data_IF_548213832202
#
_entry.id   IF_548213832202
#
_cell.length_a   1.000
_cell.length_b   1.000
_cell.length_c   1.000
_cell.angle_alpha   90.00
_cell.angle_beta   90.00
_cell.angle_gamma   90.00
#
_symmetry.space_group_name_H-M   'P 1'
#
loop_
_entity.id
_entity.type
_entity.pdbx_description
1 polymer ?
#
# COMPACT_ATOMS: atom_id res chain seq x y z
N UNK A 1 -35.38 34.26 -4.95
CA UNK A 1 -35.38 34.94 -4.04
C UNK A 1 -34.51 33.39 -3.45
N UNK A 2 -35.53 32.27 -3.28
CA UNK A 2 -34.29 31.13 -2.29
C UNK A 2 -33.06 29.79 -2.98
N UNK A 3 -33.17 30.67 -4.46
CA UNK A 3 -31.81 29.89 -5.02
C UNK A 3 -30.64 30.27 -4.39
N UNK A 4 -30.54 31.97 -4.65
CA UNK A 4 -29.68 32.74 -3.92
C UNK A 4 -29.23 32.35 -2.22
N UNK A 5 -30.44 31.87 -1.57
CA UNK A 5 -30.15 31.45 0.45
C UNK A 5 -29.61 29.95 -0.09
N UNK A 6 -30.01 29.17 -1.00
CA UNK A 6 -29.17 27.77 -0.70
C UNK A 6 -27.70 28.22 -1.16
N UNK A 7 -27.48 28.93 -2.12
CA UNK A 7 -25.94 28.80 -3.19
C UNK A 7 -25.43 29.60 -1.67
N UNK A 8 -25.79 30.13 -0.83
CA UNK A 8 -24.89 31.06 -0.08
C UNK A 8 -25.08 30.26 1.37
N UNK A 9 -26.20 29.37 1.69
CA UNK A 9 -26.10 28.29 2.78
C UNK A 9 -24.93 27.12 2.51
N UNK A 10 -24.66 26.44 1.17
CA UNK A 10 -23.91 25.68 0.84
C UNK A 10 -22.37 26.78 0.39
N UNK A 11 -22.32 27.92 0.26
CA UNK A 11 -20.77 28.30 0.38
C UNK A 11 -20.50 28.41 1.84
N UNK A 12 -21.26 29.16 2.61
CA UNK A 12 -21.06 28.91 4.24
C UNK A 12 -20.47 28.03 4.74
N UNK A 13 -21.48 26.48 4.36
CA UNK A 13 -21.00 25.33 5.00
C UNK A 13 -19.96 25.05 4.64
N UNK A 14 -19.27 24.78 2.72
CA UNK A 14 -18.44 24.48 2.54
C UNK A 14 -16.63 25.64 3.65
N UNK A 15 -17.13 26.98 3.40
CA UNK A 15 -16.24 27.83 4.07
C UNK A 15 -15.74 27.31 5.45
N UNK A 16 -17.18 27.14 6.09
CA UNK A 16 -17.08 26.36 7.52
C UNK A 16 -16.37 25.09 7.54
N UNK A 17 -16.56 24.20 6.74
CA UNK A 17 -16.06 22.70 7.27
C UNK A 17 -14.33 22.63 6.26
N UNK A 18 -14.19 23.37 5.11
CA UNK A 18 -13.03 23.34 4.39
C UNK A 18 -11.87 24.46 4.76
N UNK A 19 -12.37 25.55 5.31
CA UNK A 19 -11.22 26.24 5.45
C UNK A 19 -10.41 26.01 6.55
N UNK A 20 -9.45 25.51 5.77
CA UNK A 20 -7.81 25.31 6.17
C UNK A 20 -7.17 26.19 7.02
N UNK A 21 -7.56 27.76 6.85
CA UNK A 21 -6.98 28.57 7.88
C UNK A 21 -6.96 28.65 9.39
N UNK A 22 -8.59 28.28 9.48
CA UNK A 22 -9.06 28.21 11.04
C UNK A 22 -8.09 27.54 11.55
N UNK A 23 -7.84 26.23 11.83
CA UNK A 23 -6.17 25.13 12.18
C UNK A 23 -5.29 25.78 11.81
N UNK A 24 -4.71 26.60 10.97
CA UNK A 24 -3.72 26.96 10.65
C UNK A 24 -2.64 27.31 11.57
N UNK A 25 -1.22 26.86 11.55
CA UNK A 25 -0.23 27.12 12.10
C UNK A 25 0.25 28.54 11.93
N UNK A 26 1.01 29.15 13.55
CA UNK A 26 2.36 29.80 12.58
C UNK A 26 2.88 29.53 11.32
N UNK A 27 2.78 30.22 10.73
CA UNK A 27 3.83 30.03 8.98
C UNK A 27 5.27 29.85 9.10
N UNK A 28 5.64 30.96 10.35
CA UNK A 28 6.80 30.81 10.87
C UNK A 28 7.77 29.69 11.46
N UNK A 29 6.77 28.83 12.14
CA UNK A 29 7.12 27.77 13.18
C UNK A 29 6.70 26.70 12.15
N UNK A 30 5.48 26.67 11.04
CA UNK A 30 5.47 25.78 10.28
C UNK A 30 7.01 25.93 9.00
N UNK A 31 7.12 26.76 8.62
CA UNK A 31 8.61 26.65 8.12
C UNK A 31 10.07 26.51 9.06
N UNK A 32 9.75 26.51 10.58
CA UNK A 32 10.72 26.17 11.19
C UNK A 32 10.60 24.47 11.18
N UNK A 33 9.87 24.09 11.39
CA UNK A 33 9.40 22.84 11.55
C UNK A 33 9.72 21.97 10.65
N UNK A 34 9.49 22.99 9.31
CA UNK A 34 9.89 21.53 8.44
C UNK A 34 11.32 21.91 7.60
N UNK A 35 12.01 23.20 8.44
CA UNK A 35 13.47 23.71 8.05
C UNK A 35 14.18 21.97 8.77
N UNK A 36 13.29 22.17 10.32
CA UNK A 36 14.12 21.17 11.26
C UNK A 36 14.27 19.92 10.42
N UNK A 37 13.00 19.27 9.75
CA UNK A 37 12.99 17.83 9.15
C UNK A 37 13.74 17.63 7.99
N UNK A 38 14.84 18.96 7.48
CA UNK A 38 15.79 18.47 6.30
C UNK A 38 16.93 17.86 6.60
N UNK A 39 17.24 18.13 8.04
CA UNK A 39 18.15 18.21 8.57
C UNK A 39 18.78 16.59 8.60
N UNK A 40 19.41 16.09 7.63
CA UNK A 40 19.90 14.82 7.81
C UNK A 40 21.27 14.43 8.41
N UNK A 41 21.74 14.59 9.34
CA UNK A 41 22.53 13.94 10.10
C UNK A 41 22.68 13.54 11.73
N UNK A 42 23.42 12.74 11.84
CA UNK A 42 23.52 11.85 13.11
C UNK A 42 22.35 10.83 13.33
N UNK A 43 21.13 10.54 14.42
CA UNK A 43 20.00 9.99 14.19
C UNK A 43 19.62 10.04 13.43
N UNK A 44 19.63 10.77 12.52
CA UNK A 44 18.26 10.35 11.59
C UNK A 44 19.03 9.67 10.23
N UNK A 45 20.41 9.90 10.47
CA UNK A 45 21.07 8.96 9.10
C UNK A 45 20.91 7.80 9.51
N UNK A 46 21.02 7.15 10.65
CA UNK A 46 21.30 6.04 11.52
C UNK A 46 19.69 5.41 11.20
N UNK A 47 18.25 6.09 11.93
CA UNK A 47 17.65 5.28 11.18
C UNK A 47 16.88 5.20 9.78
N UNK A 48 17.25 5.83 9.14
CA UNK A 48 17.25 6.07 7.71
C UNK A 48 18.07 4.02 7.59
N UNK A 49 19.04 4.37 7.94
CA UNK A 49 19.79 2.87 7.69
C UNK A 49 19.39 1.49 8.02
N UNK A 50 18.59 1.62 9.68
CA UNK A 50 18.11 0.37 9.82
C UNK A 50 16.65 0.41 9.12
N UNK A 51 15.82 1.64 8.84
CA UNK A 51 14.42 2.00 8.29
C UNK A 51 14.70 0.80 7.09
N UNK A 52 15.82 0.98 6.07
CA UNK A 52 16.31 0.57 4.93
C UNK A 52 16.68 -0.94 5.11
N UNK A 53 17.32 -1.34 6.04
CA UNK A 53 17.53 -2.57 6.33
C UNK A 53 16.04 -3.64 6.60
N UNK A 54 15.21 -2.74 7.44
CA UNK A 54 13.61 -3.41 7.89
C UNK A 54 13.14 -3.36 6.37
N UNK A 55 13.31 -3.02 5.83
CA UNK A 55 12.19 -2.45 4.35
C UNK A 55 12.67 -3.32 3.00
N UNK A 56 14.23 -3.48 3.35
CA UNK A 56 14.54 -4.51 2.20
C UNK A 56 14.28 -5.71 2.99
N UNK A 57 14.48 -6.32 3.99
CA UNK A 57 13.66 -7.61 4.95
C UNK A 57 11.97 -7.51 4.57
N UNK A 58 11.68 -6.60 4.96
CA UNK A 58 10.23 -7.35 4.16
C UNK A 58 10.03 -6.96 3.22
N UNK A 59 10.53 -6.81 1.38
CA UNK A 59 10.66 -6.69 0.35
C UNK A 59 11.08 -8.16 0.31
N UNK A 60 12.31 -8.71 0.56
CA UNK A 60 12.41 -10.02 0.48
C UNK A 60 11.89 -10.93 0.74
N UNK A 61 11.02 -10.58 2.07
CA UNK A 61 10.15 -12.25 3.10
C UNK A 61 8.85 -11.13 2.46
N UNK A 62 8.62 -10.87 1.21
CA UNK A 62 7.14 -10.71 0.88
C UNK A 62 6.05 -10.46 1.88
N UNK A 63 6.80 -8.89 2.85
CA UNK A 63 5.63 -8.77 3.98
C UNK A 63 5.66 -7.41 3.96
N UNK A 64 4.80 -7.14 3.29
CA UNK A 64 3.38 -6.13 3.14
C UNK A 64 3.48 -4.74 4.26
N UNK A 65 3.42 -5.50 5.78
CA UNK A 65 3.11 -5.39 7.04
C UNK A 65 4.66 -4.57 7.64
N UNK A 66 5.62 -5.12 7.16
CA UNK A 66 7.12 -4.58 7.49
C UNK A 66 7.30 -4.22 6.88
N UNK A 67 6.88 -3.93 5.34
CA UNK A 67 7.72 -2.37 4.52
C UNK A 67 6.82 -1.83 4.62
N UNK A 68 5.31 -1.56 5.09
CA UNK A 68 4.83 -0.34 6.01
C UNK A 68 5.36 0.21 7.32
N UNK A 69 5.81 -0.94 8.19
CA UNK A 69 6.65 -0.33 9.27
C UNK A 69 8.43 0.31 9.10
N UNK A 70 8.88 0.21 8.04
CA UNK A 70 9.97 0.67 7.55
C UNK A 70 9.74 2.04 7.24
N UNK A 71 8.33 2.20 6.73
CA UNK A 71 8.36 3.33 5.68
C UNK A 71 7.49 4.09 6.98
N UNK A 72 7.33 4.07 8.24
CA UNK A 72 6.72 4.83 9.15
C UNK A 72 8.07 5.75 9.76
N UNK A 73 8.87 4.58 9.87
CA UNK A 73 10.29 5.90 10.48
C UNK A 73 10.94 6.00 9.83
N UNK A 74 11.13 6.16 8.03
CA UNK A 74 11.65 6.66 7.17
C UNK A 74 11.92 8.06 7.62
N UNK A 75 12.94 9.15 7.90
CA UNK A 75 13.01 10.59 7.36
C UNK A 75 13.27 10.91 6.11
N UNK A 76 12.77 9.99 4.99
CA UNK A 76 12.73 10.68 3.86
C UNK A 76 11.77 11.63 3.65
N UNK A 77 11.12 11.94 3.84
CA UNK A 77 9.86 12.87 3.40
C UNK A 77 10.31 14.64 3.62
N UNK A 78 10.96 14.75 4.88
CA UNK A 78 11.37 16.10 5.29
C UNK A 78 12.73 17.07 4.02
N UNK A 79 13.08 16.50 3.69
CA UNK A 79 14.11 16.65 2.52
C UNK A 79 13.41 17.27 1.30
N UNK A 80 12.05 16.46 1.08
CA UNK A 80 11.48 16.77 0.01
C UNK A 80 10.64 17.62 0.02
N UNK A 81 9.85 17.81 1.22
CA UNK A 81 9.30 18.52 1.48
C UNK A 81 9.10 20.16 1.88
N UNK A 82 10.80 19.86 2.19
CA UNK A 82 11.79 21.03 2.21
C UNK A 82 12.18 22.08 0.96
N UNK A 83 12.49 20.95 -0.13
CA UNK A 83 12.64 21.35 -1.12
C UNK A 83 11.20 22.07 -1.81
N UNK A 84 9.98 21.32 -2.01
CA UNK A 84 9.10 22.51 -2.39
C UNK A 84 8.52 23.03 -2.12
N UNK A 85 8.41 23.36 0.22
CA UNK A 85 9.14 24.99 0.50
C UNK A 85 9.80 25.94 0.40
N UNK A 86 10.85 25.26 -0.12
CA UNK A 86 11.80 26.36 -0.49
C UNK A 86 11.97 26.92 -1.99
N UNK A 87 11.00 26.36 -2.67
CA UNK A 87 10.78 26.45 -4.13
C UNK A 87 9.37 27.61 -3.67
N UNK A 88 8.45 27.10 -3.06
CA UNK A 88 7.24 28.31 -2.34
C UNK A 88 7.76 29.63 -1.92
N UNK A 89 8.24 29.60 -0.96
CA UNK A 89 8.86 31.19 -0.27
C UNK A 89 10.17 31.55 -0.97
N UNK A 90 10.91 30.92 -2.14
CA UNK A 90 12.28 31.31 -3.02
C UNK A 90 13.13 31.49 -2.17
N UNK A 91 13.64 30.59 -1.21
CA UNK A 91 14.73 30.19 -0.06
C UNK A 91 15.47 29.35 -0.82
N UNK A 92 16.27 29.64 -2.12
CA UNK A 92 17.69 29.31 -2.57
C UNK A 92 18.31 28.48 -1.49
N UNK A 93 18.61 28.82 0.13
CA UNK A 93 19.48 28.21 0.32
C UNK A 93 18.95 26.62 1.07
N UNK A 94 17.55 27.06 1.30
CA UNK A 94 17.01 25.67 1.92
C UNK A 94 16.30 24.85 0.66
N UNK A 95 16.58 25.53 -0.37
CA UNK A 95 16.70 24.32 -1.72
C UNK A 95 17.84 23.30 -1.78
N UNK A 96 18.90 24.11 -1.60
CA UNK A 96 20.13 23.60 -1.91
C UNK A 96 20.54 22.36 -0.91
N UNK A 97 20.08 22.85 0.21
CA UNK A 97 20.50 22.39 1.44
C UNK A 97 19.33 20.90 1.63
N UNK A 98 17.71 21.06 1.05
CA UNK A 98 17.27 20.24 0.86
C UNK A 98 17.43 19.10 -0.30
N UNK A 99 17.87 19.65 -1.01
CA UNK A 99 18.51 18.48 -2.04
C UNK A 99 19.95 17.48 -2.02
N UNK A 100 20.72 18.75 -1.10
CA UNK A 100 22.21 18.01 -1.25
C UNK A 100 21.47 16.95 -0.14
N UNK A 101 20.92 17.16 1.20
CA UNK A 101 20.34 16.22 2.01
C UNK A 101 19.44 15.11 1.71
N UNK A 102 18.56 15.28 0.71
CA UNK A 102 18.16 14.26 -0.51
C UNK A 102 18.85 13.44 -0.98
N UNK A 103 19.91 13.77 -2.00
CA UNK A 103 20.92 13.27 -2.17
C UNK A 103 21.73 12.09 -1.49
N UNK A 104 21.90 12.77 -0.18
CA UNK A 104 22.92 12.05 0.58
C UNK A 104 22.16 10.78 1.24
N UNK A 105 20.56 11.43 1.73
CA UNK A 105 19.78 9.94 1.94
C UNK A 105 19.71 8.43 1.08
N UNK A 106 18.98 9.19 -0.57
CA UNK A 106 19.14 8.43 -1.52
C UNK A 106 20.37 7.27 -1.81
N UNK A 107 21.70 8.13 -1.41
CA UNK A 107 23.13 7.56 -1.56
C UNK A 107 23.07 6.13 -0.52
N UNK A 108 23.00 6.67 0.67
CA UNK A 108 23.20 5.62 1.73
C UNK A 108 22.09 4.89 1.52
N UNK A 109 20.65 5.19 1.05
CA UNK A 109 19.75 4.18 1.04
C UNK A 109 19.96 3.16 0.14
N UNK A 110 20.74 3.53 -1.35
CA UNK A 110 20.62 2.22 -2.26
C UNK A 110 22.12 1.64 -1.31
N UNK A 111 22.79 2.48 -0.81
CA UNK A 111 24.36 1.61 -0.41
C UNK A 111 23.58 0.44 0.15
N UNK A 112 23.16 1.04 1.69
CA UNK A 112 22.22 0.01 2.26
C UNK A 112 21.59 -0.98 1.85
N UNK A 113 20.72 -1.08 0.80
CA UNK A 113 19.71 -2.08 0.63
C UNK A 113 20.78 -3.09 -0.19
N UNK A 114 21.99 -2.60 -1.40
CA UNK A 114 22.46 -3.08 -2.25
C UNK A 114 23.73 -4.30 -1.29
N UNK A 115 23.78 -3.59 0.02
CA UNK A 115 24.62 -4.32 0.84
C UNK A 115 23.93 -5.77 1.45
N UNK A 116 22.74 -5.51 1.67
CA UNK A 116 21.60 -6.21 2.55
C UNK A 116 21.45 -7.13 1.36
N UNK A 117 21.11 -7.18 -0.39
CA UNK A 117 20.76 -7.98 -0.83
C UNK A 117 21.48 -8.56 -1.04
N UNK A 118 23.11 -8.12 -1.26
CA UNK A 118 24.27 -9.07 -1.72
C UNK A 118 24.42 -10.16 -0.86
N UNK A 119 24.15 -9.61 0.90
CA UNK A 119 24.43 -10.92 1.52
C UNK A 119 23.31 -11.62 1.99
N UNK A 120 22.11 -11.37 1.41
CA UNK A 120 21.16 -12.40 1.63
C UNK A 120 20.86 -13.05 0.86
N UNK A 121 20.43 -14.70 1.58
CA UNK A 121 20.80 -15.67 0.68
C UNK A 121 18.97 -16.60 -0.58
N UNK A 122 18.56 -15.25 -0.28
CA UNK A 122 17.58 -15.26 -1.03
C UNK A 122 17.27 -13.98 -2.12
N UNK A 123 17.78 -14.60 -3.68
CA UNK A 123 18.12 -13.67 -4.51
C UNK A 123 16.66 -13.43 -5.52
N UNK A 124 15.72 -14.49 -5.56
CA UNK A 124 14.40 -14.19 -6.31
C UNK A 124 13.71 -13.07 -6.12
N UNK A 125 13.64 -12.28 -6.83
CA UNK A 125 12.49 -10.79 -7.18
C UNK A 125 11.59 -11.57 -6.77
N UNK A 126 10.46 -11.00 -5.42
CA UNK A 126 9.83 -11.43 -4.99
C UNK A 126 8.47 -9.95 -5.33
N UNK A 127 6.67 -10.70 -5.37
CA UNK A 127 6.28 -9.57 -5.98
C UNK A 127 6.03 -8.09 -5.98
N UNK A 128 6.30 -8.02 -3.71
CA UNK A 128 6.63 -6.97 -3.61
C UNK A 128 7.78 -5.91 -4.23
N UNK A 129 8.59 -6.83 -4.66
CA UNK A 129 9.77 -6.15 -5.28
C UNK A 129 9.47 -5.91 -6.95
N UNK A 130 8.39 -6.59 -7.40
CA UNK A 130 8.30 -6.44 -8.85
C UNK A 130 7.43 -5.24 -8.82
N UNK A 131 6.63 -5.33 -8.00
CA UNK A 131 5.69 -4.22 -8.08
C UNK A 131 6.13 -2.68 -8.23
N UNK A 132 7.01 -2.34 -7.55
CA UNK A 132 8.06 -1.01 -7.82
C UNK A 132 9.07 -1.08 -8.83
N UNK A 133 8.91 -1.78 -9.79
CA UNK A 133 9.79 -1.74 -10.85
C UNK A 133 9.07 -1.37 -12.70
N UNK A 134 7.84 -0.86 -12.11
CA UNK A 134 6.95 -0.21 -13.14
C UNK A 134 6.05 0.55 -12.80
N UNK A 135 6.40 1.91 -13.07
CA UNK A 135 5.76 3.14 -12.40
C UNK A 135 4.19 3.12 -12.89
N UNK A 136 2.87 3.42 -12.18
CA UNK A 136 1.87 3.65 -12.56
C UNK A 136 1.06 5.29 -12.65
N UNK A 137 -0.26 5.68 -13.44
CA UNK A 137 -0.73 6.21 -13.04
C UNK A 137 -0.93 7.21 -11.48
N UNK A 138 -1.47 5.52 -10.88
CA UNK A 138 -2.09 6.09 -9.66
C UNK A 138 -0.65 6.03 -8.69
N UNK A 139 0.32 5.71 -8.90
CA UNK A 139 1.55 6.37 -8.06
C UNK A 139 1.88 7.81 -8.23
N UNK A 140 1.31 8.34 -9.24
CA UNK A 140 1.90 10.59 -9.77
C UNK A 140 0.74 10.59 -8.82
N UNK A 141 -0.70 10.36 -8.65
CA UNK A 141 -2.10 10.84 -7.81
C UNK A 141 -1.70 10.20 -6.48
N UNK A 142 -1.34 8.84 -5.88
CA UNK A 142 -0.90 8.90 -4.98
C UNK A 142 -0.11 9.85 -3.79
N UNK A 143 1.39 9.79 -4.99
CA UNK A 143 2.65 10.69 -4.45
C UNK A 143 2.00 12.32 -4.31
N UNK A 144 0.73 12.54 -5.48
CA UNK A 144 0.41 14.44 -5.74
C UNK A 144 -0.07 14.34 -4.71
N UNK A 145 -1.65 13.61 -4.27
CA UNK A 145 -2.38 13.42 -2.95
C UNK A 145 -1.86 13.28 -2.00
N UNK A 146 -0.79 12.28 -1.54
CA UNK A 146 -0.33 11.99 -0.71
C UNK A 146 0.55 13.36 -0.21
N UNK A 147 1.22 13.87 -0.96
CA UNK A 147 2.06 15.02 -0.78
C UNK A 147 1.14 16.46 0.00
N UNK A 148 0.29 16.36 -0.84
CA UNK A 148 -0.93 17.69 -0.38
C UNK A 148 -1.32 17.85 0.85
N UNK A 149 -1.70 16.27 1.68
CA UNK A 149 -2.22 15.96 2.54
C UNK A 149 -1.33 16.16 3.71
N UNK A 150 -0.10 15.73 3.49
CA UNK A 150 1.85 16.13 4.13
C UNK A 150 1.39 17.52 4.29
N UNK A 151 1.77 18.04 3.77
CA UNK A 151 1.79 19.73 3.67
C UNK A 151 0.78 20.64 4.49
N UNK A 152 -0.46 20.28 4.03
CA UNK A 152 -1.80 20.35 5.05
C UNK A 152 -1.46 19.92 6.72
N UNK A 153 -1.61 18.82 6.52
CA UNK A 153 -0.67 18.20 7.82
C UNK A 153 -0.19 18.51 8.88
N UNK A 154 1.67 18.95 7.61
CA UNK A 154 2.45 20.12 8.66
C UNK A 154 2.10 21.09 8.91
N UNK A 155 1.34 21.94 8.20
CA UNK A 155 0.88 23.42 8.71
C UNK A 155 -0.42 23.60 9.19
N UNK A 156 -1.06 22.37 9.94
CA UNK A 156 -1.82 22.45 10.71
C UNK A 156 -1.36 22.53 12.25
N UNK A 157 -2.21 23.07 13.36
CA UNK A 157 -1.45 22.32 14.28
C UNK A 157 -1.77 21.38 15.21
N UNK A 158 -2.85 20.19 14.65
CA UNK A 158 -3.05 18.81 14.85
C UNK A 158 -1.83 18.41 13.89
N UNK A 159 -0.75 18.46 13.98
CA UNK A 159 0.18 17.69 13.31
C UNK A 159 0.02 15.99 13.31
N UNK A 160 -0.65 15.47 14.64
CA UNK A 160 -0.98 13.93 15.08
C UNK A 160 -0.49 12.93 14.05
N UNK A 161 -1.64 11.78 13.73
CA UNK A 161 -0.78 10.65 13.06
C UNK A 161 -1.05 10.79 11.33
N UNK A 162 -1.48 11.98 10.91
CA UNK A 162 -1.56 12.55 9.74
C UNK A 162 -0.46 12.29 8.75
N UNK A 163 1.11 13.05 9.51
CA UNK A 163 2.17 12.48 9.00
C UNK A 163 2.93 11.46 8.58
N UNK A 164 2.52 10.51 9.48
CA UNK A 164 3.14 8.98 9.45
C UNK A 164 2.09 8.47 8.30
N UNK A 165 0.80 8.79 8.66
CA UNK A 165 -0.07 8.00 7.41
C UNK A 165 0.70 8.32 5.89
N UNK A 166 0.79 9.59 5.95
CA UNK A 166 1.52 10.19 4.19
C UNK A 166 2.59 9.29 3.60
N UNK A 167 3.71 9.42 4.92
CA UNK A 167 4.88 8.54 4.44
C UNK A 167 4.60 7.31 4.29
N UNK A 168 3.52 6.59 5.05
CA UNK A 168 3.30 5.13 3.97
C UNK A 168 2.35 5.42 2.45
N UNK A 169 1.77 6.37 2.34
CA UNK A 169 1.03 6.77 1.18
C UNK A 169 1.66 6.99 0.12
N UNK A 170 3.00 7.75 0.39
CA UNK A 170 3.95 7.63 -1.21
C UNK A 170 5.20 6.94 -0.81
N UNK A 171 5.27 6.18 -0.24
CA UNK A 171 5.56 4.97 -1.09
C UNK A 171 7.31 5.06 -1.32
N UNK A 172 7.88 6.25 -0.18
CA UNK A 172 9.19 6.51 -1.21
C UNK A 172 10.62 5.13 -0.85
N UNK A 173 10.52 4.98 0.54
CA UNK A 173 11.31 3.49 0.70
C UNK A 173 11.72 2.30 -0.23
N UNK A 174 10.03 1.70 -0.41
CA UNK A 174 10.60 0.30 -1.12
C UNK A 174 11.03 0.73 -2.47
N UNK A 175 10.75 1.93 -3.51
CA UNK A 175 11.44 1.50 -4.96
C UNK A 175 13.10 2.05 -4.46
N UNK A 176 13.60 2.63 -3.57
CA UNK A 176 14.84 3.02 -3.35
C UNK A 176 15.53 1.56 -3.04
N UNK A 177 15.02 0.51 -2.14
CA UNK A 177 15.09 -0.25 -1.61
C UNK A 177 15.42 -2.00 -2.98
N UNK A 178 14.17 -1.37 -4.02
CA UNK A 178 14.13 -2.14 -5.19
C UNK A 178 15.50 -1.71 -6.25
N UNK A 179 15.77 -0.49 -5.87
CA UNK A 179 16.45 -0.09 -7.10
C UNK A 179 18.27 -0.60 -6.24
N UNK A 180 18.42 -1.20 -4.75
CA UNK A 180 19.18 -1.33 -4.47
C UNK A 180 19.22 -3.03 -4.78
N UNK A 181 18.28 -4.13 -5.22
CA UNK A 181 18.10 -4.70 -5.07
C UNK A 181 18.59 -5.19 -6.56
N UNK A 182 18.26 -4.33 -7.29
CA UNK A 182 18.19 -4.18 -8.92
C UNK A 182 19.81 -3.93 -9.24
N UNK A 183 20.77 -3.45 -8.06
CA UNK A 183 22.34 -3.33 -8.30
C UNK A 183 22.90 -4.71 -7.90
N UNK A 184 22.46 -4.80 -7.12
CA UNK A 184 22.93 -6.27 -6.39
C UNK A 184 22.50 -7.61 -6.94
N UNK A 185 21.57 -7.73 -7.79
CA UNK A 185 21.38 -8.65 -8.74
C UNK A 185 21.96 -8.75 -9.69
N UNK A 186 22.36 -7.09 -10.15
CA UNK A 186 22.99 -6.75 -12.08
C UNK A 186 21.68 -6.53 -12.62
N UNK A 187 21.02 -6.43 -12.31
CA UNK A 187 19.56 -6.12 -13.38
C UNK A 187 18.78 -4.51 -13.19
N UNK A 188 20.27 -3.99 -14.76
CA UNK A 188 19.72 -2.77 -14.80
C UNK A 188 18.17 -2.40 -14.83
N UNK A 189 17.28 -3.47 -15.39
CA UNK A 189 16.06 -3.04 -15.09
C UNK A 189 15.02 -2.35 -14.08
N UNK A 190 15.75 -3.38 -13.67
CA UNK A 190 15.11 -2.96 -11.95
C UNK A 190 15.63 -2.30 -11.08
N UNK A 191 16.57 -1.81 -11.43
CA UNK A 191 17.36 -0.68 -11.24
C UNK A 191 16.80 0.71 -11.53
N UNK A 192 17.00 0.89 -12.56
CA UNK A 192 16.18 2.30 -13.49
C UNK A 192 14.85 2.06 -13.08
N UNK A 193 13.75 0.89 -13.53
CA UNK A 193 12.21 1.38 -12.96
C UNK A 193 11.85 2.17 -11.54
N UNK A 194 12.85 0.95 -10.73
CA UNK A 194 12.62 1.13 -9.49
C UNK A 194 13.23 3.07 -8.87
N UNK A 195 14.44 3.15 -9.31
CA UNK A 195 14.54 4.22 -9.19
C UNK A 195 13.93 6.04 -9.99
N UNK A 196 13.52 5.08 -11.21
CA UNK A 196 12.13 6.14 -12.08
C UNK A 196 10.80 6.40 -11.01
N UNK A 197 10.50 5.10 -10.35
CA UNK A 197 9.18 5.19 -9.31
C UNK A 197 9.14 6.21 -8.35
N UNK A 198 10.22 6.11 -7.92
CA UNK A 198 10.62 6.67 -6.84
C UNK A 198 11.24 8.49 -6.92
N UNK A 199 12.04 8.68 -8.56
CA UNK A 199 11.84 10.02 -8.80
C UNK A 199 10.70 10.77 -9.00
N UNK A 200 9.63 10.61 -9.87
CA UNK A 200 8.52 10.08 -9.79
C UNK A 200 7.55 10.29 -8.56
N UNK A 201 7.95 9.83 -7.55
CA UNK A 201 6.85 10.15 -6.36
C UNK A 201 7.97 11.62 -5.52
N UNK A 202 9.18 11.72 -5.78
CA UNK A 202 9.95 12.52 -5.10
C UNK A 202 9.28 13.99 -5.37
N UNK A 203 9.23 13.92 -7.07
CA UNK A 203 8.99 15.31 -7.74
C UNK A 203 7.86 15.62 -7.34
N UNK A 204 6.50 14.85 -7.24
CA UNK A 204 5.09 14.89 -7.50
C UNK A 204 4.76 15.31 -6.26
N UNK A 205 5.14 14.72 -4.65
CA UNK A 205 5.69 15.24 -3.71
C UNK A 205 5.93 16.85 -3.46
N UNK A 206 6.97 16.84 -4.00
CA UNK A 206 7.52 18.51 -3.79
C UNK A 206 6.69 19.94 -4.40
N UNK A 207 5.97 19.21 -5.82
CA UNK A 207 4.98 19.97 -6.28
C UNK A 207 3.92 19.84 -5.71
N UNK A 208 2.98 19.22 -5.04
CA UNK A 208 2.09 19.08 -4.17
C UNK A 208 2.52 20.27 -2.53
N UNK A 209 4.02 20.36 -2.03
CA UNK A 209 4.07 21.12 -1.40
C UNK A 209 4.25 22.35 -2.12
N UNK A 210 4.97 22.42 -2.91
CA UNK A 210 4.79 24.33 -3.52
C UNK A 210 3.58 24.49 -3.69
N UNK A 211 2.55 23.99 -4.42
CA UNK A 211 0.98 24.39 -4.61
C UNK A 211 0.84 24.89 -3.48
N UNK A 212 0.59 24.21 -2.51
CA UNK A 212 0.10 24.38 -1.33
C UNK A 212 0.54 25.69 -0.69
N UNK A 213 1.57 25.79 -0.42
CA UNK A 213 2.62 26.48 0.02
C UNK A 213 2.20 28.09 -0.47
N UNK A 214 1.68 27.88 -1.87
CA UNK A 214 1.68 29.10 -2.62
C UNK A 214 0.34 29.80 -2.58
N UNK A 215 -0.81 28.75 -2.40
CA UNK A 215 -2.08 29.02 -2.43
C UNK A 215 -2.17 29.53 -0.91
N UNK A 216 -1.48 28.91 0.25
CA UNK A 216 -1.60 29.31 1.58
C UNK A 216 -1.12 30.71 1.60
N UNK A 217 0.08 31.31 0.66
CA UNK A 217 0.24 32.63 0.82
C UNK A 217 1.60 32.90 1.82
N UNK A 218 2.31 31.59 2.25
CA UNK A 218 3.51 31.79 2.96
C UNK A 218 4.46 33.12 2.38
N UNK A 219 5.11 33.53 3.80
CA UNK A 219 5.86 34.95 3.82
C UNK A 219 6.70 33.97 2.86
N UNK A 220 7.26 34.66 1.60
CA UNK A 220 8.89 35.03 1.18
C UNK A 220 9.80 35.52 1.75
N UNK A 221 10.90 34.40 1.51
CA UNK A 221 12.00 35.28 1.92
C UNK A 221 12.11 36.72 1.73
N UNK A 222 12.76 37.11 2.69
CA UNK A 222 13.32 38.81 2.49
C UNK A 222 14.44 38.95 2.03
N UNK A 223 15.20 39.66 0.94
CA UNK A 223 16.31 39.96 0.95
C UNK A 223 16.77 41.52 1.04
N UNK A 224 18.06 41.70 1.73
CA UNK A 224 18.32 43.01 2.39
C UNK A 224 19.15 43.64 0.48
N UNK A 225 19.30 42.97 -0.64
CA UNK A 225 19.72 43.24 -1.36
C UNK A 225 18.54 43.20 -2.69
N UNK A 226 18.15 43.78 -3.09
CA UNK A 226 17.24 43.97 -4.26
C UNK A 226 17.92 43.43 -5.43
N UNK A 227 19.02 43.48 -5.87
CA UNK A 227 19.45 42.53 -6.91
C UNK A 227 19.99 41.07 -6.70
N UNK A 228 20.07 41.26 -5.64
CA UNK A 228 20.16 39.27 -5.13
C UNK A 228 18.62 38.74 -5.20
N UNK A 229 17.76 39.70 -4.83
CA UNK A 229 16.34 39.01 -4.59
C UNK A 229 15.98 38.93 -6.02
N UNK A 230 16.52 39.79 -7.18
CA UNK A 230 15.99 39.29 -8.64
C UNK A 230 16.62 37.91 -9.18
N UNK A 231 18.08 37.74 -8.48
CA UNK A 231 19.07 36.91 -9.00
C UNK A 231 18.04 35.78 -8.51
N UNK A 232 17.93 35.34 -7.14
CA UNK A 232 16.90 34.45 -6.36
C UNK A 232 15.98 33.61 -7.05
N UNK A 233 15.38 34.78 -7.38
CA UNK A 233 13.64 34.78 -8.06
C UNK A 233 13.94 34.42 -9.66
N UNK A 234 14.77 34.47 -9.86
CA UNK A 234 15.10 33.54 -11.55
C UNK A 234 15.64 32.70 -11.80
N UNK A 235 16.27 32.12 -10.57
CA UNK A 235 16.63 30.92 -10.58
C UNK A 235 15.96 29.82 -10.20
N UNK A 236 14.82 30.58 -9.30
CA UNK A 236 14.10 29.74 -8.79
C UNK A 236 12.78 29.46 -9.62
N UNK A 237 12.85 30.46 -10.15
CA UNK A 237 11.95 30.40 -11.32
C UNK A 237 12.29 29.20 -12.25
N UNK A 238 13.50 29.47 -12.90
CA UNK A 238 13.95 28.39 -13.69
C UNK A 238 13.99 27.08 -13.56
N UNK A 239 14.62 26.65 -12.04
CA UNK A 239 13.83 25.12 -11.38
C UNK A 239 12.45 24.98 -11.30
N UNK A 240 11.67 25.68 -10.45
CA UNK A 240 10.24 25.67 -11.53
C UNK A 240 9.54 25.04 -12.78
N UNK A 241 10.39 25.95 -13.68
CA UNK A 241 10.43 25.60 -14.77
C UNK A 241 10.39 24.21 -15.52
N UNK A 242 11.97 24.15 -14.85
CA UNK A 242 12.34 22.45 -15.06
C UNK A 242 12.14 21.36 -13.64
N UNK A 243 10.95 21.62 -13.22
CA UNK A 243 10.50 20.43 -12.24
C UNK A 243 9.11 20.50 -12.65
N UNK A 244 8.21 20.88 -12.87
CA UNK A 244 6.94 21.55 -13.29
C UNK A 244 6.80 21.09 -14.79
N UNK A 245 7.81 21.46 -15.35
CA UNK A 245 7.01 20.97 -17.29
C UNK A 245 7.48 19.51 -17.44
N UNK A 246 9.06 19.11 -16.83
CA UNK A 246 9.03 17.42 -17.35
C UNK A 246 8.17 17.04 -16.12
N UNK A 247 7.49 16.89 -15.26
CA UNK A 247 6.40 16.48 -14.37
C UNK A 247 5.32 16.33 -14.78
N UNK A 248 4.41 17.60 -15.89
CA UNK A 248 3.73 17.38 -16.30
C UNK A 248 3.66 16.04 -17.57
N UNK A 249 4.80 15.99 -18.62
CA UNK A 249 4.77 15.28 -19.70
C UNK A 249 5.14 14.27 -19.31
N UNK A 250 6.01 13.62 -18.25
CA UNK A 250 5.79 12.22 -17.67
C UNK A 250 4.65 12.01 -17.20
N UNK A 251 3.90 13.03 -16.29
CA UNK A 251 2.74 12.33 -16.04
C UNK A 251 1.40 12.13 -17.21
N UNK A 252 1.87 12.94 -18.46
CA UNK A 252 0.84 13.15 -19.40
C UNK A 252 1.54 11.52 -20.27
N UNK A 253 2.43 10.89 -20.33
CA UNK A 253 2.65 9.80 -20.90
C UNK A 253 2.47 8.99 -20.04
N UNK A 254 2.64 8.80 -18.82
CA UNK A 254 2.01 7.80 -18.07
C UNK A 254 0.41 7.60 -18.16
N UNK A 255 -0.46 8.41 -18.07
CA UNK A 255 -1.68 8.64 -18.30
C UNK A 255 -1.83 7.59 -19.85
N UNK A 256 -1.31 8.04 -20.52
CA UNK A 256 -1.51 7.78 -22.18
C UNK A 256 -1.36 6.01 -22.30
N UNK A 257 -0.05 5.84 -21.59
CA UNK A 257 0.39 4.46 -21.60
C UNK A 257 -0.54 3.39 -20.97
N UNK A 258 -1.08 4.08 -20.01
CA UNK A 258 -2.06 3.27 -18.68
C UNK A 258 -3.44 2.95 -19.76
N UNK A 259 -3.93 4.20 -20.48
CA UNK A 259 -4.97 4.06 -21.42
C UNK A 259 -4.97 3.24 -22.50
N UNK A 260 -3.89 2.93 -22.95
CA UNK A 260 -3.29 1.93 -24.78
C UNK A 260 -3.43 0.62 -23.70
N UNK A 261 -2.54 0.60 -22.25
CA UNK A 261 -2.69 -0.82 -21.58
C UNK A 261 -4.09 -1.05 -21.45
N UNK A 262 -4.92 -0.34 -21.03
CA UNK A 262 -6.87 -1.00 -20.90
C UNK A 262 -6.94 -0.74 -21.77
N UNK A 263 -7.29 -0.17 -23.17
CA UNK A 263 -7.70 -0.28 -24.44
C UNK A 263 -6.87 -1.85 -24.80
N UNK A 264 -6.03 -2.20 -24.25
CA UNK A 264 -5.22 -3.60 -25.26
C UNK A 264 -6.04 -5.34 -24.19
N UNK A 265 -5.99 -4.66 -23.05
CA UNK A 265 -6.64 -5.35 -21.83
C UNK A 265 -8.10 -5.43 -22.58
N UNK A 266 -8.83 -4.91 -21.94
CA UNK A 266 -10.23 -4.76 -22.84
C UNK A 266 -10.35 -5.85 -24.32
N UNK A 267 -9.72 -5.05 -25.29
CA UNK A 267 -9.30 -5.82 -26.70
C UNK A 267 -9.41 -7.34 -26.37
N UNK A 268 -7.90 -7.91 -25.81
CA UNK A 268 -7.78 -9.65 -25.31
C UNK A 268 -8.77 -10.14 -24.56
N UNK A 269 -9.10 -9.48 -23.89
CA UNK A 269 -10.36 -10.61 -22.68
C UNK A 269 -11.96 -9.98 -23.71
N UNK A 270 -12.41 -9.16 -24.74
CA UNK A 270 -13.54 -10.02 -25.12
C UNK A 270 -13.37 -10.31 -26.53
N UNK A 271 -11.71 -9.69 -27.20
CA UNK A 271 -12.05 -10.04 -28.75
C UNK A 271 -10.86 -11.43 -28.87
N UNK A 272 -10.42 -11.71 -28.37
CA UNK A 272 -9.50 -13.13 -28.30
C UNK A 272 -9.69 -13.95 -27.55
N UNK A 273 -11.23 -14.11 -26.75
CA UNK A 273 -11.59 -15.40 -26.19
C UNK A 273 -11.81 -16.40 -26.77
N UNK A 274 -11.24 -17.30 -27.25
CA UNK A 274 -12.35 -18.33 -28.11
C UNK A 274 -12.33 -19.71 -27.26
N UNK A 275 -13.58 -20.66 -27.75
CA UNK A 275 -13.62 -21.76 -27.16
C UNK A 275 -12.49 -22.89 -26.88
N UNK A 276 -12.00 -23.61 -26.27
CA UNK A 276 -11.24 -24.69 -26.07
C UNK A 276 -9.81 -23.80 -25.72
N UNK A 277 -9.75 -22.53 -25.64
CA UNK A 277 -8.49 -21.83 -25.52
C UNK A 277 -8.22 -21.03 -24.76
N UNK A 278 -6.49 -20.71 -24.04
CA UNK A 278 -6.44 -19.87 -23.80
C UNK A 278 -4.97 -19.00 -23.81
N UNK A 279 -5.53 -17.78 -23.33
CA UNK A 279 -4.29 -16.82 -22.87
C UNK A 279 -3.42 -17.08 -22.27
N UNK A 280 -1.97 -17.71 -22.89
CA UNK A 280 -0.98 -18.19 -22.06
C UNK A 280 -0.12 -16.74 -21.55
N UNK A 281 0.33 -16.04 -22.44
CA UNK A 281 0.98 -15.08 -22.43
C UNK A 281 0.79 -13.62 -23.20
N UNK A 282 0.48 -12.52 -22.63
CA UNK A 282 0.58 -10.99 -23.18
C UNK A 282 1.80 -10.01 -23.10
N UNK A 283 2.34 -9.67 -24.47
CA UNK A 283 3.34 -8.82 -24.07
C UNK A 283 3.18 -7.84 -25.20
N UNK A 284 3.14 -6.56 -24.84
CA UNK A 284 2.43 -5.16 -25.17
C UNK A 284 3.82 -3.98 -25.12
N UNK A 285 4.25 -3.71 -26.71
CA UNK A 285 5.16 -3.06 -27.08
C UNK A 285 4.74 -1.91 -27.52
N UNK A 286 4.41 -0.54 -26.77
CA UNK A 286 4.24 0.56 -27.24
C UNK A 286 5.38 1.62 -26.97
N UNK A 287 5.70 1.44 -28.16
CA UNK A 287 7.20 2.50 -28.50
C UNK A 287 6.57 3.24 -29.66
N UNK A 288 7.40 4.69 -29.76
CA UNK A 288 6.98 5.84 -30.70
C UNK A 288 7.47 4.86 -32.34
N UNK A 289 8.12 3.95 -32.42
CA UNK A 289 8.51 3.28 -34.01
C UNK A 289 7.59 1.92 -33.86
N UNK A 290 7.69 1.38 -32.89
CA UNK A 290 6.37 0.73 -32.66
C UNK A 290 5.54 -0.21 -31.95
N UNK A 291 4.20 -0.17 -32.54
CA UNK A 291 3.03 -0.44 -31.49
C UNK A 291 2.31 -1.75 -31.60
N UNK A 292 2.87 -3.10 -30.97
CA UNK A 292 2.88 -4.21 -31.15
C UNK A 292 1.96 -4.72 -30.01
N UNK A 293 1.31 -5.81 -30.27
CA UNK A 293 0.47 -6.48 -29.18
C UNK A 293 0.83 -8.02 -29.54
N UNK A 294 1.66 -8.48 -29.01
CA UNK A 294 1.89 -9.95 -28.82
C UNK A 294 1.23 -11.47 -28.12
N UNK A 295 0.08 -12.05 -28.23
CA UNK A 295 -1.03 -13.06 -27.95
C UNK A 295 -0.09 -14.32 -28.12
N UNK A 296 0.21 -15.00 -27.37
CA UNK A 296 0.01 -16.36 -27.03
C UNK A 296 -0.87 -17.00 -26.52
N UNK A 297 -1.59 -18.35 -27.22
CA UNK A 297 -2.90 -18.67 -27.23
C UNK A 297 -2.01 -20.65 -27.02
N UNK A 298 -2.53 -21.06 -25.93
CA UNK A 298 -2.86 -22.35 -25.64
C UNK A 298 -4.06 -22.95 -25.80
N UNK A 299 -4.21 -24.27 -26.68
CA UNK A 299 -5.02 -24.77 -26.64
C UNK A 299 -6.04 -25.26 -27.97
N UNK A 300 -7.32 -25.38 -28.26
CA UNK A 300 -7.46 -25.45 -29.40
C UNK A 300 -6.94 -24.48 -30.55
N UNK A 301 -6.25 -25.39 -31.95
CA UNK A 301 -5.79 -24.17 -33.03
C UNK A 301 -7.03 -23.28 -33.38
N UNK A 302 -6.81 -21.82 -33.29
CA UNK A 302 -8.07 -20.81 -33.73
C UNK A 302 -7.83 -20.67 -35.03
N UNK A 303 -8.70 -20.95 -35.85
CA UNK A 303 -8.51 -20.64 -37.23
C UNK A 303 -8.33 -18.92 -38.09
N UNK A 304 -7.30 -19.25 -38.91
CA UNK A 304 -6.43 -17.56 -39.14
C UNK A 304 -7.84 -16.42 -39.32
N UNK A 305 -9.09 -17.22 -39.81
CA UNK A 305 -10.59 -16.41 -40.49
C UNK A 305 -10.63 -15.25 -38.99
N UNK A 306 -11.09 -16.13 -37.91
CA UNK A 306 -11.60 -15.60 -36.83
C UNK A 306 -10.73 -14.91 -36.09
N UNK A 307 -9.08 -14.93 -36.28
CA UNK A 307 -8.07 -13.95 -36.03
C UNK A 307 -7.91 -12.83 -37.13
N UNK A 308 -8.38 -13.31 -38.12
CA UNK A 308 -8.26 -11.78 -38.71
C UNK A 308 -9.61 -11.20 -38.98
N UNK A 309 -10.83 -11.21 -38.20
CA UNK A 309 -12.17 -11.01 -37.48
C UNK A 309 -11.86 -9.75 -36.39
N UNK A 310 -11.02 -10.64 -35.11
CA UNK A 310 -10.15 -10.07 -34.17
C UNK A 310 -9.93 -8.75 -34.54
N UNK A 311 -8.86 -8.99 -35.47
CA UNK A 311 -7.42 -8.08 -35.93
C UNK A 311 -8.70 -7.10 -36.57
N UNK A 312 -9.41 -7.05 -37.02
CA UNK A 312 -10.38 -5.60 -37.82
C UNK A 312 -11.06 -5.30 -36.94
N UNK A 313 -11.35 -5.71 -35.62
CA UNK A 313 -11.80 -4.74 -34.74
C UNK A 313 -11.22 -3.84 -33.81
N UNK A 314 -9.83 -4.08 -34.37
CA UNK A 314 -8.67 -3.01 -33.41
C UNK A 314 -9.17 -1.77 -33.24
N UNK A 315 -9.50 -1.22 -34.64
CA UNK A 315 -10.13 0.58 -34.26
C UNK A 315 -11.26 0.62 -33.69
N UNK A 316 -12.25 0.17 -33.39
CA UNK A 316 -13.11 -0.16 -32.05
C UNK A 316 -12.81 0.04 -31.33
N UNK A 317 -10.98 -0.35 -30.13
CA UNK A 317 -11.15 -0.68 -29.03
C UNK A 317 -10.13 1.00 -29.38
N UNK A 318 -9.70 1.96 -30.47
CA UNK A 318 -8.79 2.88 -30.12
C UNK A 318 -7.26 2.78 -30.74
N UNK A 319 -7.21 1.34 -30.97
CA UNK A 319 -6.18 0.39 -31.32
C UNK A 319 -5.65 0.79 -32.79
N UNK A 320 -5.88 1.77 -33.67
CA UNK A 320 -5.97 1.80 -35.06
C UNK A 320 -4.45 1.42 -35.89
N UNK A 321 -3.18 1.59 -34.71
CA UNK A 321 -1.75 1.95 -35.18
C UNK A 321 -1.03 0.42 -34.75
N UNK A 322 -1.84 -0.41 -34.08
CA UNK A 322 -1.39 -1.69 -33.12
C UNK A 322 -1.09 -2.43 -34.26
N UNK A 323 -0.31 -3.47 -34.18
CA UNK A 323 -0.04 -4.90 -34.75
C UNK A 323 -0.09 -6.04 -33.93
N UNK A 324 -1.13 -6.71 -34.57
CA UNK A 324 -1.81 -7.94 -33.27
C UNK A 324 -0.96 -8.96 -34.05
N UNK A 325 -0.34 -9.80 -32.77
CA UNK A 325 0.66 -10.89 -33.55
C UNK A 325 -0.07 -11.77 -32.29
N UNK A 326 -0.58 -12.95 -32.83
CA UNK A 326 -1.15 -14.11 -32.50
C UNK A 326 -0.31 -15.43 -32.44
N UNK A 327 0.29 -15.81 -31.83
CA UNK A 327 1.25 -17.31 -31.70
C UNK A 327 0.54 -18.29 -30.92
N UNK A 328 0.15 -19.27 -32.09
CA UNK A 328 -0.65 -20.33 -31.57
C UNK A 328 0.03 -21.70 -31.47
N UNK A 329 -0.29 -22.20 -30.71
CA UNK A 329 0.41 -24.13 -30.82
C UNK A 329 2.18 -23.94 -30.35
N UNK A 330 2.80 -24.81 -30.22
CA UNK A 330 4.08 -25.42 -29.73
C UNK A 330 4.42 -25.44 -31.70
N UNK A 331 5.02 -24.09 -32.20
CA UNK A 331 5.39 -24.15 -33.75
C UNK A 331 6.34 -25.02 -33.69
N UNK A 332 6.76 -25.68 -34.98
CA UNK A 332 7.77 -26.94 -35.12
C UNK A 332 9.35 -26.38 -35.40
N UNK A 333 9.68 -25.08 -34.57
CA UNK A 333 11.00 -24.27 -34.83
C UNK A 333 11.73 -24.65 -33.34
N UNK A 334 12.04 -25.59 -33.09
CA UNK A 334 11.88 -26.30 -31.82
C UNK A 334 13.33 -25.74 -30.80
N UNK A 335 13.88 -24.47 -31.13
CA UNK A 335 14.75 -23.67 -30.27
C UNK A 335 14.88 -23.14 -29.20
N UNK A 336 13.78 -22.91 -28.63
CA UNK A 336 13.07 -22.11 -27.49
C UNK A 336 12.36 -22.96 -26.49
N UNK A 337 12.18 -24.07 -26.74
CA UNK A 337 10.51 -24.65 -26.01
C UNK A 337 11.06 -24.93 -24.71
N UNK A 338 12.37 -24.95 -24.41
CA UNK A 338 13.00 -25.87 -23.20
C UNK A 338 12.82 -24.51 -22.18
N UNK A 339 13.11 -23.49 -22.94
CA UNK A 339 13.37 -21.86 -21.93
C UNK A 339 11.99 -21.27 -21.57
N UNK A 340 11.15 -21.62 -22.67
CA UNK A 340 9.61 -21.15 -22.66
C UNK A 340 8.92 -22.56 -21.75
N UNK A 341 9.30 -23.50 -21.85
CA UNK A 341 8.84 -24.74 -21.11
C UNK A 341 9.46 -24.17 -19.13
N UNK A 342 10.16 -23.93 -18.97
CA UNK A 342 11.17 -24.13 -17.82
C UNK A 342 9.87 -22.59 -17.66
N UNK A 343 9.98 -21.40 -18.28
CA UNK A 343 9.60 -20.30 -18.09
C UNK A 343 7.93 -20.39 -17.09
N UNK A 344 7.07 -21.06 -17.77
CA UNK A 344 5.76 -21.39 -18.31
C UNK A 344 5.67 -22.44 -16.97
N UNK A 345 6.58 -23.33 -16.87
CA UNK A 345 6.45 -24.32 -15.90
C UNK A 345 6.71 -23.32 -14.18
N UNK A 346 7.71 -22.57 -14.05
CA UNK A 346 7.98 -21.53 -13.24
C UNK A 346 6.86 -20.21 -12.08
N UNK A 347 6.09 -20.07 -13.83
CA UNK A 347 5.38 -18.98 -13.39
C UNK A 347 3.51 -19.48 -13.13
N UNK A 348 3.27 -20.79 -13.60
CA UNK A 348 2.31 -21.53 -13.01
C UNK A 348 2.53 -22.17 -11.81
N UNK A 349 4.15 -22.86 -11.60
CA UNK A 349 4.16 -22.50 -9.81
C UNK A 349 4.02 -22.33 -9.11
N UNK A 350 4.80 -21.06 -9.41
CA UNK A 350 4.82 -19.75 -8.59
C UNK A 350 3.20 -18.90 -8.36
N UNK A 351 2.36 -18.84 -8.85
CA UNK A 351 1.35 -18.82 -8.78
C UNK A 351 0.26 -20.03 -8.16
N UNK A 352 0.59 -21.01 -8.60
CA UNK A 352 -0.50 -22.32 -8.11
C UNK A 352 0.05 -22.36 -6.43
N UNK A 353 1.60 -22.22 -6.39
CA UNK A 353 2.00 -22.58 -4.57
C UNK A 353 1.20 -21.59 -4.06
N UNK A 354 1.39 -19.77 -4.92
CA UNK A 354 0.82 -18.44 -3.85
C UNK A 354 -0.43 -18.87 -3.14
N UNK A 355 -1.42 -19.32 -4.64
CA UNK A 355 -2.66 -19.31 -4.24
C UNK A 355 -3.13 -20.87 -3.11
N UNK A 356 -2.11 -21.69 -3.16
CA UNK A 356 -2.18 -22.94 -2.05
C UNK A 356 -2.01 -22.78 -0.91
N UNK A 357 -1.36 -21.77 -1.11
CA UNK A 357 -0.46 -21.08 0.80
C UNK A 357 -1.73 -19.85 0.72
N UNK A 358 -2.13 -19.25 0.48
CA UNK A 358 -2.86 -18.41 0.79
C UNK A 358 -4.27 -19.28 1.01
N UNK A 359 -4.57 -20.34 0.15
CA UNK A 359 -5.86 -20.98 0.66
C UNK A 359 -5.53 -22.01 1.45
N UNK A 360 -4.44 -22.47 2.09
CA UNK A 360 -4.04 -23.31 3.25
C UNK A 360 -3.82 -22.34 4.72
N UNK A 361 -3.52 -20.76 4.33
CA UNK A 361 -3.61 -20.40 5.48
C UNK A 361 -5.22 -20.08 5.83
N UNK A 362 -6.11 -19.68 4.70
CA UNK A 362 -7.50 -19.68 5.42
C UNK A 362 -8.16 -20.79 5.64
N UNK A 363 -8.11 -21.89 5.06
CA UNK A 363 -8.49 -23.17 5.97
C UNK A 363 -8.06 -23.54 7.03
N UNK A 364 -6.57 -23.40 7.63
CA UNK A 364 -6.02 -23.67 9.55
C UNK A 364 -7.02 -22.28 9.85
N UNK A 365 -7.14 -21.31 9.09
CA UNK A 365 -7.71 -20.04 9.98
C UNK A 365 -9.13 -20.84 10.74
N UNK A 366 -9.95 -20.85 9.24
CA UNK A 366 -11.18 -21.19 9.74
C UNK A 366 -11.55 -22.66 10.03
N UNK A 367 -10.29 -23.54 10.21
CA UNK A 367 -10.07 -25.09 11.00
C UNK A 367 -10.28 -24.46 12.35
N UNK A 368 -9.09 -23.64 12.87
CA UNK A 368 -9.08 -23.07 14.08
C UNK A 368 -10.18 -22.33 14.96
N UNK A 369 -11.33 -21.46 14.15
CA UNK A 369 -12.38 -21.06 14.28
C UNK A 369 -13.66 -22.17 14.79
N UNK A 370 -13.17 -23.02 13.67
CA UNK A 370 -14.42 -24.30 13.75
C UNK A 370 -14.11 -25.26 15.44
N UNK A 371 -13.04 -25.66 15.73
CA UNK A 371 -12.32 -26.65 16.15
C UNK A 371 -12.43 -25.47 17.67
N UNK A 372 -12.64 -23.95 17.80
CA UNK A 372 -12.84 -23.63 18.99
C UNK A 372 -14.25 -23.44 19.69
N UNK A 373 -15.29 -23.27 18.49
CA UNK A 373 -16.64 -23.66 18.66
C UNK A 373 -17.06 -25.02 18.71
N UNK A 374 -16.44 -26.07 18.27
CA UNK A 374 -16.59 -27.70 18.40
C UNK A 374 -15.84 -28.01 19.64
N UNK A 375 -14.27 -27.75 20.59
CA UNK A 375 -14.29 -27.65 21.63
C UNK A 375 -15.41 -27.52 23.35
N UNK A 376 -16.29 -26.40 22.97
CA UNK A 376 -17.50 -26.11 23.88
C UNK A 376 -18.20 -27.00 23.33
N UNK A 377 -19.01 -27.02 22.58
CA UNK A 377 -19.95 -27.91 22.10
C UNK A 377 -19.41 -29.94 22.86
N UNK A 378 -18.25 -29.96 22.92
CA UNK A 378 -17.93 -31.23 23.17
C UNK A 378 -17.80 -31.39 24.59
N UNK A 379 -17.31 -30.34 25.07
CA UNK A 379 -16.96 -29.94 26.31
C UNK A 379 -18.65 -30.29 27.51
N UNK A 380 -19.55 -29.40 26.82
CA UNK A 380 -21.00 -29.51 27.21
C UNK A 380 -21.09 -31.10 27.55
N UNK A 381 -21.36 -31.90 26.40
CA UNK A 381 -21.33 -33.35 26.31
C UNK A 381 -20.53 -34.06 27.13
N UNK A 382 -19.61 -33.81 27.48
CA UNK A 382 -18.49 -34.71 28.57
C UNK A 382 -19.15 -34.32 30.15
N UNK A 383 -19.68 -32.63 30.15
CA UNK A 383 -20.32 -32.48 31.99
C UNK A 383 -21.53 -33.59 31.89
N UNK A 384 -22.30 -33.44 30.85
CA UNK A 384 -23.68 -33.85 31.22
C UNK A 384 -23.74 -34.87 31.96
N UNK A 385 -23.14 -36.05 31.79
CA UNK A 385 -23.51 -37.44 32.51
C UNK A 385 -22.41 -37.00 34.04
N UNK A 386 -21.59 -36.40 34.27
CA UNK A 386 -21.17 -35.97 35.50
C UNK A 386 -21.80 -35.39 36.40
N UNK A 387 -22.42 -34.19 35.71
CA UNK A 387 -23.36 -33.11 36.44
C UNK A 387 -24.87 -34.16 37.16
N UNK A 388 -25.29 -34.86 35.64
CA UNK A 388 -26.44 -35.95 36.58
C UNK A 388 -26.03 -36.72 37.04
N UNK A 389 -24.55 -37.06 38.09
CA UNK A 389 -24.83 -38.24 38.73
C UNK A 389 -24.24 -37.25 40.34
N UNK A 390 -23.80 -35.68 39.95
CA UNK A 390 -23.30 -34.62 41.05
C UNK A 390 -24.89 -34.14 41.49
N UNK A 391 -25.49 -33.67 40.32
CA UNK A 391 -26.29 -32.91 40.29
C UNK A 391 -27.85 -32.66 39.85
N UNK A 392 -28.39 -34.25 40.72
CA UNK A 392 -29.44 -34.77 39.84
C UNK A 392 -30.75 -33.65 40.04
N UNK A 393 -30.47 -32.82 40.05
CA UNK A 393 -31.98 -31.95 39.84
C UNK A 393 -31.81 -30.79 38.90
N UNK A 394 -30.41 -31.20 38.11
CA UNK A 394 -30.02 -29.97 36.82
C UNK A 394 -30.52 -30.97 35.51
N UNK A 395 -31.12 -30.21 34.85
CA UNK A 395 -31.62 -30.81 34.20
C UNK A 395 -31.57 -30.58 32.20
N UNK A 396 -31.41 -29.58 32.25
CA UNK A 396 -30.79 -28.90 31.40
C UNK A 396 -28.99 -28.06 31.69
N UNK A 397 -28.43 -28.15 30.72
CA UNK A 397 -26.93 -27.43 30.90
C UNK A 397 -26.81 -27.41 29.40
N UNK A 398 -26.02 -25.63 29.11
CA UNK A 398 -25.19 -25.65 28.17
C UNK A 398 -24.20 -24.55 28.79
N UNK A 399 -23.13 -24.86 27.93
CA UNK A 399 -21.72 -23.50 28.20
C UNK A 399 -21.00 -23.15 27.00
N UNK A 400 -20.86 -21.88 26.98
CA UNK A 400 -20.53 -20.85 25.65
C UNK A 400 -19.30 -19.81 26.25
N UNK A 401 -18.78 -20.08 25.56
CA UNK A 401 -17.74 -18.90 25.57
C UNK A 401 -18.28 -17.28 25.58
N UNK A 402 -18.43 -15.99 25.65
CA UNK A 402 -18.83 -15.00 25.20
C UNK A 402 -17.96 -14.01 26.49
N UNK A 403 -18.38 -12.74 25.65
CA UNK A 403 -17.85 -11.50 25.93
C UNK A 403 -19.02 -10.41 26.91
N UNK A 404 -18.63 -10.80 28.24
CA UNK A 404 -19.31 -9.40 28.79
C UNK A 404 -18.51 -8.09 28.88
N UNK A 405 -19.32 -6.98 28.10
CA UNK A 405 -18.64 -5.82 28.39
C UNK A 405 -19.17 -5.12 29.83
N UNK A 406 -18.46 -4.45 30.88
CA UNK A 406 -18.61 -3.54 31.97
C UNK A 406 -19.42 -2.38 31.48
N UNK A 407 -20.61 -2.06 30.97
CA UNK A 407 -21.00 -0.41 30.85
C UNK A 407 -20.45 0.00 31.46
N UNK A 408 -19.68 0.22 32.77
CA UNK A 408 -19.30 1.72 33.47
C UNK A 408 -17.94 1.37 32.91
N UNK A 409 -16.92 0.44 32.70
CA UNK A 409 -15.51 0.96 32.08
C UNK A 409 -15.42 0.35 30.65
N UNK A 410 -16.36 0.44 29.97
CA UNK A 410 -16.10 -0.49 28.52
C UNK A 410 -15.23 -1.47 28.52
N UNK A 411 -14.78 -2.53 28.71
CA UNK A 411 -13.53 -3.27 29.28
C UNK A 411 -14.48 -4.89 28.58
N UNK A 412 -13.67 -4.73 27.73
CA UNK A 412 -14.59 -6.42 27.14
C UNK A 412 -13.91 -7.54 28.28
N UNK A 413 -14.72 -8.36 29.00
CA UNK A 413 -13.85 -9.34 29.79
C UNK A 413 -14.70 -10.49 29.37
N UNK A 414 -13.73 -11.49 29.10
CA UNK A 414 -14.01 -13.16 28.33
C UNK A 414 -14.78 -13.93 28.74
N UNK A 415 -15.66 -14.86 29.47
CA UNK A 415 -16.19 -15.43 30.49
C UNK A 415 -16.84 -16.73 29.92
N UNK A 416 -16.86 -17.87 30.79
CA UNK A 416 -17.09 -19.02 30.29
C UNK A 416 -18.98 -18.73 30.68
N UNK A 417 -19.87 -18.98 30.15
CA UNK A 417 -21.34 -18.40 30.59
C UNK A 417 -22.07 -19.88 30.52
N UNK A 418 -22.03 -20.52 31.26
CA UNK A 418 -22.76 -21.56 31.79
C UNK A 418 -24.43 -21.88 32.67
N UNK A 419 -25.21 -22.11 31.33
CA UNK A 419 -26.59 -22.09 31.46
C UNK A 419 -26.87 -23.39 32.54
N UNK A 420 -28.05 -23.52 33.46
CA UNK A 420 -28.25 -24.51 34.01
C UNK A 420 -30.05 -24.56 34.41
N UNK A 421 -30.45 -25.02 33.74
CA UNK A 421 -32.12 -25.52 34.50
C UNK A 421 -32.45 -26.57 35.40
N UNK A 422 -32.52 -26.23 36.38
CA UNK A 422 -33.12 -26.64 37.63
C UNK A 422 -34.26 -27.10 37.88
N UNK A 423 -34.56 -28.04 38.53
CA UNK A 423 -36.54 -28.95 39.15
C UNK A 423 -36.40 -28.23 40.35
N UNK A 424 -35.63 -27.70 41.00
CA UNK A 424 -35.62 -27.14 42.25
C UNK A 424 -34.87 -25.62 42.41
N UNK A 425 -35.16 -24.80 43.13
CA UNK A 425 -34.41 -23.78 43.52
C UNK A 425 -33.04 -24.58 44.46
N UNK A 426 -31.88 -23.89 43.50
CA UNK A 426 -30.45 -23.79 44.08
C UNK A 426 -30.00 -23.34 44.92
N UNK A 427 -30.08 -23.47 46.21
CA UNK A 427 -29.22 -22.63 47.26
C UNK A 427 -27.69 -22.48 47.28
N UNK A 428 -27.78 -21.07 47.78
CA UNK A 428 -26.59 -20.55 46.89
C UNK A 428 -25.12 -21.16 47.99
N UNK A 429 -25.04 -22.07 48.82
CA UNK A 429 -24.06 -23.24 49.03
C UNK A 429 -24.01 -24.00 47.67
N UNK A 430 -24.83 -24.66 47.22
CA UNK A 430 -24.93 -25.65 46.34
C UNK A 430 -24.27 -24.84 44.97
N UNK A 431 -25.18 -23.77 44.92
CA UNK A 431 -24.36 -22.76 43.66
C UNK A 431 -22.67 -23.06 43.50
N UNK A 432 -22.69 -22.90 44.67
CA UNK A 432 -21.10 -22.27 45.33
C UNK A 432 -20.11 -23.61 44.68
N UNK A 433 -21.33 -25.17 45.15
CA UNK A 433 -20.08 -26.43 45.14
C UNK A 433 -20.07 -26.61 43.18
N UNK A 434 -21.07 -25.82 42.53
CA UNK A 434 -21.35 -26.25 41.08
C UNK A 434 -20.25 -25.20 40.73
N UNK A 435 -20.10 -24.10 40.98
CA UNK A 435 -18.94 -23.56 40.46
C UNK A 435 -17.60 -23.52 40.62
N UNK A 436 -17.29 -24.16 42.19
CA UNK A 436 -16.04 -24.96 42.16
C UNK A 436 -15.48 -26.02 41.59
N UNK A 437 -16.73 -26.93 41.27
CA UNK A 437 -16.30 -28.22 40.75
C UNK A 437 -16.24 -27.90 38.80
N UNK A 438 -17.38 -26.70 38.26
CA UNK A 438 -16.82 -26.49 36.92
C UNK A 438 -15.58 -25.63 37.26
N UNK A 439 -15.32 -24.69 37.65
CA UNK A 439 -13.95 -24.27 37.53
C UNK A 439 -12.17 -25.03 37.66
N UNK A 440 -12.92 -26.16 38.53
CA UNK A 440 -11.91 -27.56 38.69
C UNK A 440 -11.92 -28.15 37.55
N UNK A 441 -13.24 -28.43 37.01
CA UNK A 441 -12.77 -29.20 35.89
C UNK A 441 -12.67 -28.79 34.30
N UNK A 442 -13.10 -27.85 34.34
CA UNK A 442 -12.94 -26.77 32.82
C UNK A 442 -11.26 -26.39 32.87
N UNK A 443 -11.11 -26.05 34.51
CA UNK A 443 -9.33 -24.84 34.38
C UNK A 443 -9.34 -23.81 34.20
N UNK A 444 -10.56 -23.31 34.76
CA UNK A 444 -11.37 -21.57 33.81
C UNK A 444 -11.39 -21.11 35.20
N UNK A 445 -10.98 -20.01 35.60
CA UNK A 445 -11.28 -19.25 36.80
C UNK A 445 -12.41 -17.81 36.29
N UNK A 446 -12.74 -17.89 35.62
CA UNK A 446 -14.18 -16.53 35.28
C UNK A 446 -15.15 -17.56 34.22
N UNK A 447 -16.16 -18.12 35.59
CA UNK A 447 -17.72 -19.13 34.91
C UNK A 447 -18.50 -18.07 35.71
N UNK A 448 -19.53 -17.44 34.89
CA UNK A 448 -20.51 -17.13 35.13
C UNK A 448 -21.71 -17.90 35.00
N UNK A 449 -22.65 -17.95 36.01
CA UNK A 449 -23.57 -19.17 36.32
C UNK A 449 -24.94 -18.52 35.82
N UNK A 450 -25.35 -18.85 35.00
CA UNK A 450 -27.18 -18.38 35.05
C UNK A 450 -28.25 -19.63 35.29
N UNK A 451 -29.26 -19.87 36.17
CA UNK A 451 -29.32 -20.73 36.87
C UNK A 451 -31.04 -20.31 36.73
N UNK A 452 -31.90 -21.32 35.65
CA UNK A 452 -33.02 -21.23 35.61
C UNK A 452 -34.01 -22.07 36.91
#
# INVERSE_FOLDING_TARGET
MEKGLLHKQIMDFFVRNFDVRQDKEDELDTIESIKKGVEFKGTNLWVLIFATFVASLGLNTNSTAVIIGAMLISPLMGPIMGFGLGLGISDFELIKRSFRNFATATIFSVITSTLYFLISPISEAQSELLARTQPTVYDVLIAFFGGLAGIVASSTKSKGNVIPGVAIATALMPPLCTAGFGLASGNLYYFFGAFYLYFINTVFISLATFVVVRLLKYPKKVFLDKQREKIVTRYVGIIVFFTIVPSLFLGYNLIRSSYFNDRVRNFVSEELTFPNTQILNKVVTDTSEKKEVKVVLIGQTVPDEMIANARAKLPKYGLKDVHLVVQQGFGQEATDINELKSLLMQDLYKNSEEVLRAQTIQIDSLKRQVDKYQSYRRLTSELIPEMKVLFPYVVEASCSNTYIVNTETAKPDTVMLVYLKSKTIIKDAERKKIKEWLSARVEMKNIKLLIE
#
